data_IF_503875246971
#
_entry.id   IF_503875246971
#
_cell.length_a   1.000
_cell.length_b   1.000
_cell.length_c   1.000
_cell.angle_alpha   90.00
_cell.angle_beta   90.00
_cell.angle_gamma   90.00
#
_symmetry.space_group_name_H-M   'P 1'
#
loop_
_entity.id
_entity.type
_entity.pdbx_description
1 polymer ?
#
# COMPACT_ATOMS: atom_id res chain seq x y z
N UNK A 1 2.24 11.31 -20.22
CA UNK A 1 2.78 12.87 -19.90
C UNK A 1 2.52 12.27 -18.18
N UNK A 2 3.08 13.38 -17.49
CA UNK A 2 2.91 14.04 -16.14
C UNK A 2 3.16 15.12 -15.36
N UNK A 3 2.55 15.18 -14.43
CA UNK A 3 2.61 16.71 -13.49
C UNK A 3 3.94 16.00 -12.23
N UNK A 4 4.67 17.09 -11.65
CA UNK A 4 5.50 16.99 -11.06
C UNK A 4 5.58 17.89 -9.46
N UNK A 5 5.39 16.92 -8.43
CA UNK A 5 5.57 18.11 -6.85
C UNK A 5 6.74 17.52 -6.60
N UNK A 6 7.19 18.20 -5.26
CA UNK A 6 8.11 18.25 -4.52
C UNK A 6 8.55 16.64 -4.19
N UNK A 7 7.08 15.78 -3.64
CA UNK A 7 7.51 14.31 -2.90
C UNK A 7 6.89 13.53 -4.18
N UNK A 8 6.64 13.87 -4.85
CA UNK A 8 5.71 12.67 -5.82
C UNK A 8 5.49 13.31 -7.51
N UNK A 9 5.33 12.69 -7.87
CA UNK A 9 4.85 12.95 -9.68
C UNK A 9 3.74 11.88 -9.70
N UNK A 10 3.10 12.23 -10.85
CA UNK A 10 1.79 11.63 -11.54
C UNK A 10 1.90 11.08 -13.05
N UNK A 11 2.21 9.72 -13.77
CA UNK A 11 2.25 9.90 -14.74
C UNK A 11 1.03 9.40 -15.20
N UNK A 12 0.59 9.75 -16.49
CA UNK A 12 -0.91 9.32 -16.90
C UNK A 12 -0.85 9.04 -18.63
N UNK A 13 -1.45 8.53 -19.15
CA UNK A 13 -1.77 8.29 -20.76
C UNK A 13 -2.62 9.31 -21.28
N UNK A 14 -3.28 9.03 -22.46
CA UNK A 14 -4.25 10.12 -22.94
C UNK A 14 -5.17 9.70 -21.68
N UNK A 15 -6.13 10.77 -21.61
CA UNK A 15 -7.45 10.44 -20.97
C UNK A 15 -7.34 10.12 -20.05
N UNK A 16 -6.05 10.35 -19.06
CA UNK A 16 -6.23 10.33 -17.63
C UNK A 16 -5.85 11.09 -16.60
N UNK A 17 -6.01 12.51 -17.53
CA UNK A 17 -5.67 14.07 -17.12
C UNK A 17 -6.75 13.87 -15.61
N UNK A 18 -7.89 13.71 -15.58
CA UNK A 18 -8.38 13.75 -14.33
C UNK A 18 -8.25 12.85 -13.60
N UNK A 19 -7.88 11.71 -13.56
CA UNK A 19 -7.40 10.87 -13.00
C UNK A 19 -6.26 11.34 -11.74
N UNK A 20 -5.30 11.73 -12.37
CA UNK A 20 -3.72 12.37 -12.35
C UNK A 20 -3.81 13.38 -11.67
N UNK A 21 -4.80 14.54 -11.48
CA UNK A 21 -4.98 15.73 -10.90
C UNK A 21 -5.92 14.99 -9.63
N UNK A 22 -6.98 13.96 -9.71
CA UNK A 22 -7.05 13.70 -8.39
C UNK A 22 -6.40 12.84 -7.62
N UNK A 23 -5.25 12.35 -7.93
CA UNK A 23 -4.51 11.28 -7.17
C UNK A 23 -3.52 12.18 -6.99
N UNK A 24 -3.03 12.99 -7.78
CA UNK A 24 -2.05 14.65 -6.57
C UNK A 24 -2.50 14.60 -5.68
N UNK A 25 -3.44 15.48 -6.05
CA UNK A 25 -4.61 15.88 -4.58
C UNK A 25 -4.17 15.08 -3.63
N UNK A 26 -5.29 13.84 -3.66
CA UNK A 26 -5.04 13.11 -2.37
C UNK A 26 -4.13 12.55 -2.43
N UNK A 27 -2.88 12.17 -2.90
CA UNK A 27 -1.39 12.05 -2.32
C UNK A 27 -1.06 12.91 -1.73
N UNK A 28 -1.29 14.25 -1.77
CA UNK A 28 -0.63 15.25 -0.91
C UNK A 28 -1.08 15.47 0.49
N UNK A 29 -1.96 14.77 0.50
CA UNK A 29 -2.74 14.54 1.85
C UNK A 29 -2.26 13.29 3.09
N UNK A 30 -2.30 12.32 1.79
CA UNK A 30 -2.33 11.47 2.46
C UNK A 30 -0.37 11.26 2.98
N UNK A 31 0.42 11.58 1.93
CA UNK A 31 1.82 11.15 2.16
C UNK A 31 2.09 12.25 3.71
N UNK A 32 1.77 13.61 3.92
CA UNK A 32 1.97 14.18 4.56
C UNK A 32 1.59 13.64 6.17
N UNK A 33 0.34 13.00 6.29
CA UNK A 33 -0.30 11.81 7.31
C UNK A 33 0.28 11.06 7.30
N UNK A 34 1.11 10.32 6.49
CA UNK A 34 1.81 8.81 6.95
C UNK A 34 3.26 9.06 7.34
N UNK A 35 3.87 10.55 6.51
CA UNK A 35 5.16 10.95 7.28
C UNK A 35 5.32 11.26 8.83
N UNK A 36 3.80 11.68 9.28
CA UNK A 36 3.74 12.45 10.58
C UNK A 36 3.28 11.03 11.63
N UNK A 37 2.84 9.64 10.78
CA UNK A 37 2.24 8.80 11.28
C UNK A 37 4.07 7.93 12.05
N UNK A 38 4.59 7.73 10.66
CA UNK A 38 5.69 6.62 10.77
C UNK A 38 7.14 7.80 11.33
N UNK A 39 6.84 9.52 11.57
CA UNK A 39 7.83 9.96 12.16
C UNK A 39 9.06 10.02 11.38
N UNK A 40 8.85 9.88 9.65
CA UNK A 40 9.79 9.69 8.77
C UNK A 40 9.38 10.80 7.44
N UNK A 41 10.61 11.28 6.89
CA UNK A 41 10.14 12.16 5.35
C UNK A 41 11.04 11.17 4.55
N UNK A 42 10.18 11.08 3.13
CA UNK A 42 10.17 10.68 2.09
C UNK A 42 11.83 10.90 1.76
N UNK A 43 12.76 10.25 1.51
CA UNK A 43 13.68 10.37 1.07
C UNK A 43 13.64 10.38 -0.68
N UNK A 44 13.15 9.97 -0.96
CA UNK A 44 12.73 9.65 -2.41
C UNK A 44 11.29 9.46 -3.35
N UNK A 45 11.23 10.42 -4.34
CA UNK A 45 9.87 11.12 -4.80
C UNK A 45 8.85 9.72 -5.20
N UNK A 46 7.51 9.37 -4.39
CA UNK A 46 6.72 8.51 -5.26
C UNK A 46 6.54 8.98 -6.46
N UNK A 47 6.77 7.85 -7.43
CA UNK A 47 5.85 7.76 -8.99
C UNK A 47 4.78 7.00 -9.25
N UNK A 48 3.69 7.80 -9.16
CA UNK A 48 2.24 7.22 -9.12
C UNK A 48 2.50 7.26 -11.39
N UNK A 49 2.34 5.59 -11.30
CA UNK A 49 1.66 5.52 -12.98
C UNK A 49 0.12 4.85 -13.03
N UNK A 50 -0.53 5.47 -13.78
CA UNK A 50 -1.87 5.88 -13.46
C UNK A 50 -2.49 5.27 -14.70
N UNK A 51 -3.17 4.14 -14.51
CA UNK A 51 -4.35 3.22 -15.70
C UNK A 51 -5.40 3.60 -15.86
N UNK A 52 -5.78 4.38 -17.01
CA UNK A 52 -7.31 4.33 -16.94
C UNK A 52 -8.84 3.50 -16.72
N UNK A 53 -7.83 2.03 -16.98
CA UNK A 53 -8.50 0.33 -17.03
C UNK A 53 -7.57 -0.15 -16.58
N UNK A 54 -8.58 -1.35 -15.48
CA UNK A 54 -7.74 -2.68 -14.96
C UNK A 54 -7.16 -3.49 -16.18
N UNK A 55 -8.16 -2.95 -17.64
CA UNK A 55 -7.66 -3.92 -18.72
C UNK A 55 -6.19 -3.38 -19.08
N UNK A 56 -6.01 -2.20 -18.91
CA UNK A 56 -4.97 -1.36 -19.59
C UNK A 56 -3.52 -1.90 -18.48
N UNK A 57 -3.99 -2.11 -17.22
CA UNK A 57 -2.64 -2.29 -16.38
C UNK A 57 -2.87 -4.01 -16.89
N UNK A 58 -3.52 -4.74 -16.90
CA UNK A 58 -3.13 -5.84 -17.45
C UNK A 58 -2.33 -6.17 -18.46
N UNK A 59 -2.31 -4.96 -19.51
CA UNK A 59 -1.78 -5.40 -20.81
C UNK A 59 -0.14 -5.23 -20.70
N UNK A 60 0.08 -4.22 -19.39
CA UNK A 60 1.06 -3.84 -19.12
C UNK A 60 2.64 -4.95 -18.82
N UNK A 61 3.86 -4.22 -19.32
CA UNK A 61 4.64 -5.33 -18.50
C UNK A 61 4.32 -6.04 -16.94
N UNK A 62 3.95 -4.87 -16.50
CA UNK A 62 3.97 -5.10 -14.95
C UNK A 62 2.72 -5.77 -14.54
N UNK A 63 1.46 -5.40 -15.33
CA UNK A 63 0.60 -6.69 -15.22
C UNK A 63 0.72 -8.09 -15.58
N UNK A 64 1.44 -8.34 -16.55
CA UNK A 64 1.80 -9.66 -16.93
C UNK A 64 3.12 -10.46 -16.13
N UNK A 65 3.54 -9.61 -15.21
CA UNK A 65 4.44 -10.41 -14.09
C UNK A 65 3.64 -10.74 -13.24
N UNK A 66 3.20 -12.19 -13.33
CA UNK A 66 2.28 -13.19 -12.78
C UNK A 66 2.42 -13.51 -10.79
N UNK A 67 3.39 -12.74 -10.32
CA UNK A 67 3.44 -13.15 -8.87
C UNK A 67 2.44 -12.17 -8.20
N UNK A 68 0.96 -12.95 -8.09
CA UNK A 68 -0.04 -12.19 -7.53
C UNK A 68 0.26 -12.03 -6.10
N UNK A 69 0.97 -11.09 -5.41
CA UNK A 69 0.80 -10.56 -4.16
C UNK A 69 -0.08 -9.54 -4.05
N UNK A 70 -0.80 -9.43 -3.95
CA UNK A 70 -2.20 -8.97 -3.99
C UNK A 70 -1.92 -7.86 -2.35
N UNK A 71 -1.46 -7.42 -2.21
CA UNK A 71 -1.26 -6.35 -1.14
C UNK A 71 -2.88 -6.29 -0.63
N UNK A 72 -3.17 -6.53 0.16
CA UNK A 72 -4.46 -6.38 0.94
C UNK A 72 -5.41 -5.15 0.93
N UNK A 73 -4.59 -4.28 0.54
CA UNK A 73 -5.54 -2.75 0.32
C UNK A 73 -5.96 -2.68 -1.25
N UNK A 74 -6.00 -3.69 -1.78
CA UNK A 74 -6.33 -3.30 -3.29
C UNK A 74 -4.73 -3.51 -4.35
N UNK A 75 -5.03 -4.06 -5.40
CA UNK A 75 -3.98 -4.35 -6.32
C UNK A 75 -2.78 -3.11 -6.43
N UNK A 76 -1.81 -2.83 -5.49
CA UNK A 76 -0.73 -1.67 -6.08
C UNK A 76 0.15 -2.54 -6.22
N UNK A 77 0.65 -2.45 -7.53
CA UNK A 77 2.10 -3.50 -7.57
C UNK A 77 3.03 -1.94 -7.56
N UNK A 78 3.59 -2.28 -6.39
CA UNK A 78 4.88 -1.74 -6.26
C UNK A 78 6.53 -1.95 -7.07
N UNK A 79 7.49 -1.44 -7.44
CA UNK A 79 8.70 -1.67 -7.84
C UNK A 79 9.45 -0.52 -7.40
N UNK A 80 9.98 -0.36 -6.29
CA UNK A 80 11.10 0.47 -6.03
C UNK A 80 10.09 1.83 -5.55
N UNK A 81 10.15 3.02 -5.69
CA UNK A 81 9.25 3.84 -5.26
C UNK A 81 7.86 3.97 -6.71
N UNK A 82 7.94 2.85 -7.67
CA UNK A 82 6.88 3.14 -8.18
C UNK A 82 5.50 2.45 -8.03
N UNK A 83 4.50 3.27 -8.10
CA UNK A 83 3.35 3.00 -7.73
C UNK A 83 2.26 2.55 -9.01
N UNK A 84 1.70 1.51 -8.99
CA UNK A 84 1.21 1.24 -10.22
C UNK A 84 -0.51 1.51 -9.48
N UNK A 85 -1.31 2.44 -10.38
CA UNK A 85 -2.53 2.60 -10.09
C UNK A 85 -3.41 1.83 -11.27
N UNK A 86 -4.96 1.69 -11.28
CA UNK A 86 -5.74 1.64 -12.12
C UNK A 86 -7.34 2.10 -11.82
N UNK A 87 -7.84 2.63 -11.99
CA UNK A 87 -9.17 2.85 -12.46
C UNK A 87 -10.30 1.71 -12.33
N UNK A 88 -11.12 1.19 -11.73
CA UNK A 88 -12.46 0.37 -11.60
C UNK A 88 -13.62 1.13 -11.88
N UNK A 89 -13.57 2.58 -11.95
CA UNK A 89 -15.27 3.52 -11.76
C UNK A 89 -15.35 3.56 -10.22
N UNK A 90 -14.49 3.43 -9.26
CA UNK A 90 -14.66 3.78 -7.79
C UNK A 90 -13.79 4.35 -7.37
N UNK A 91 -13.77 5.52 -6.85
CA UNK A 91 -12.34 6.49 -5.97
C UNK A 91 -12.58 5.86 -5.10
N UNK A 92 -13.23 5.23 -4.10
CA UNK A 92 -12.63 4.86 -2.58
C UNK A 92 -12.07 3.08 -2.90
N UNK A 93 -11.29 2.74 -4.04
CA UNK A 93 -10.50 1.67 -4.70
C UNK A 93 -9.76 2.62 -4.64
N UNK A 94 -9.59 3.48 -5.50
CA UNK A 94 -8.39 4.35 -6.12
C UNK A 94 -7.78 5.07 -4.82
N UNK A 95 -8.34 5.26 -3.99
CA UNK A 95 -7.94 6.28 -2.84
C UNK A 95 -7.13 4.98 -1.74
N UNK A 96 -7.84 3.67 -1.74
CA UNK A 96 -6.56 2.71 -1.04
C UNK A 96 -5.74 2.16 -1.87
N UNK A 97 -5.54 2.04 -3.00
CA UNK A 97 -4.48 1.88 -3.70
C UNK A 97 -3.62 3.01 -3.48
N UNK A 98 -4.17 3.91 -3.29
CA UNK A 98 -2.85 5.30 -3.42
C UNK A 98 -2.45 5.46 -1.86
N UNK A 99 -3.20 5.43 -1.23
CA UNK A 99 -3.25 5.14 0.41
C UNK A 99 -1.90 4.20 0.87
N UNK A 100 -2.25 2.26 0.47
CA UNK A 100 -1.26 1.30 0.45
C UNK A 100 0.22 1.99 -0.51
N UNK A 101 0.00 2.37 -1.74
CA UNK A 101 1.24 2.44 -2.17
C UNK A 101 1.73 3.61 -1.68
N UNK A 102 1.53 4.40 -0.64
CA UNK A 102 2.15 5.19 -0.19
C UNK A 102 3.25 4.75 0.98
N UNK A 103 2.27 4.45 1.87
CA UNK A 103 2.30 3.42 3.33
C UNK A 103 3.67 2.16 2.62
N UNK A 104 3.41 1.75 1.74
CA UNK A 104 4.36 0.62 1.28
C UNK A 104 5.62 1.15 0.98
N UNK A 105 5.69 2.06 0.07
CA UNK A 105 6.75 3.08 -0.27
C UNK A 105 7.60 3.53 1.01
N UNK A 106 6.71 4.01 1.65
CA UNK A 106 7.57 4.81 2.54
C UNK A 106 8.34 3.46 4.23
N UNK A 107 7.42 2.28 4.28
CA UNK A 107 8.14 1.21 4.94
C UNK A 107 9.44 0.86 4.21
N UNK A 108 9.12 1.52 2.88
CA UNK A 108 10.38 0.18 1.84
C UNK A 108 11.68 1.27 1.95
N UNK A 109 11.30 2.28 1.96
CA UNK A 109 12.14 3.90 2.34
C UNK A 109 12.94 3.61 3.63
N UNK A 110 12.09 3.48 4.76
CA UNK A 110 12.72 2.88 5.76
C UNK A 110 13.52 2.13 6.38
N UNK A 111 12.96 0.97 5.59
CA UNK A 111 13.67 0.07 5.86
C UNK A 111 15.12 -0.77 5.15
N UNK A 112 15.33 -0.22 4.28
CA UNK A 112 16.04 0.22 2.93
C UNK A 112 16.45 1.46 2.14
N UNK A 113 16.33 2.45 2.23
CA UNK A 113 16.27 3.94 1.99
C UNK A 113 17.49 4.41 3.47
N UNK A 114 18.13 5.85 2.83
CA UNK A 114 18.83 6.05 3.55
C UNK A 114 20.47 5.89 4.24
N UNK A 115 20.70 6.75 4.98
CA UNK A 115 22.12 6.41 5.78
C UNK A 115 22.36 4.93 6.31
N UNK A 116 23.50 4.22 6.13
CA UNK A 116 23.94 3.34 6.72
C UNK A 116 23.52 3.27 8.12
N UNK A 117 23.52 4.04 8.96
CA UNK A 117 22.61 4.53 10.45
C UNK A 117 21.34 4.31 10.51
N UNK A 118 21.03 4.50 10.01
CA UNK A 118 19.26 3.83 9.69
C UNK A 118 18.52 3.10 9.56
N UNK A 119 19.20 2.52 8.60
CA UNK A 119 19.27 1.00 8.37
C UNK A 119 19.56 0.19 10.17
N UNK A 120 20.54 0.96 10.81
CA UNK A 120 20.91 -0.37 11.70
C UNK A 120 19.48 0.13 13.07
N UNK A 121 19.73 1.41 12.84
CA UNK A 121 17.95 1.82 13.39
C UNK A 121 16.96 0.71 13.30
N UNK A 122 16.41 0.52 12.23
CA UNK A 122 15.68 -0.13 11.46
C UNK A 122 15.67 -1.51 11.54
N UNK A 123 16.72 -2.17 11.65
CA UNK A 123 17.11 -3.90 11.98
C UNK A 123 15.67 -4.55 12.00
N UNK A 124 15.12 -4.02 13.36
CA UNK A 124 14.23 -4.80 13.69
C UNK A 124 12.80 -4.68 13.04
N UNK A 125 12.56 -4.05 12.18
CA UNK A 125 11.22 -3.53 10.77
C UNK A 125 12.02 -4.66 10.15
N UNK A 126 13.26 -5.44 9.86
CA UNK A 126 13.78 -6.41 9.05
C UNK A 126 13.57 -7.81 8.63
N UNK A 127 13.10 -7.74 10.23
CA UNK A 127 13.04 -9.52 10.93
C UNK A 127 11.49 -9.29 10.93
N UNK A 128 10.79 -8.59 10.74
CA UNK A 128 9.05 -9.06 10.96
C UNK A 128 8.44 -9.54 9.86
N UNK A 129 7.99 -10.72 10.25
CA UNK A 129 6.90 -11.22 8.93
C UNK A 129 6.24 -10.39 8.11
N UNK A 130 6.14 -10.78 7.18
CA UNK A 130 5.59 -9.77 6.13
C UNK A 130 4.11 -9.82 6.19
N UNK A 131 3.11 -10.87 6.13
CA UNK A 131 1.92 -10.99 7.58
C UNK A 131 1.61 -9.73 8.70
N UNK A 132 2.95 -9.39 9.11
CA UNK A 132 2.47 -8.77 10.24
C UNK A 132 2.43 -7.22 9.26
N UNK A 133 3.90 -6.85 8.58
CA UNK A 133 3.42 -5.61 7.99
C UNK A 133 2.35 -5.31 7.12
N UNK A 134 1.96 -6.66 6.39
CA UNK A 134 0.91 -6.09 5.66
C UNK A 134 -0.32 -5.98 6.42
N UNK A 135 -0.73 -6.57 7.43
CA UNK A 135 -1.66 -6.04 8.50
C UNK A 135 -1.68 -4.15 9.27
N UNK A 136 -0.22 -4.02 8.85
CA UNK A 136 -0.36 -2.74 9.47
C UNK A 136 -0.71 -2.00 8.24
N UNK A 137 -0.36 -1.98 6.96
CA UNK A 137 -0.72 -1.49 5.86
C UNK A 137 -2.08 -1.42 5.61
N UNK A 138 -3.08 -3.03 5.63
CA UNK A 138 -4.23 -3.15 5.73
C UNK A 138 -4.89 -2.16 6.97
N UNK A 139 -4.69 -2.12 8.29
CA UNK A 139 -5.07 -1.03 9.35
C UNK A 139 -4.81 0.46 8.80
N UNK A 140 -3.75 0.68 8.02
CA UNK A 140 -3.43 2.44 8.09
C UNK A 140 -4.50 2.62 6.60
N UNK A 141 -4.82 1.80 5.97
CA UNK A 141 -5.56 2.01 4.46
C UNK A 141 -7.17 1.66 4.81
N UNK A 142 -7.64 1.08 5.68
CA UNK A 142 -8.81 0.41 5.92
C UNK A 142 -9.26 0.72 7.11
N UNK A 143 -8.40 0.97 8.24
CA UNK A 143 -8.88 1.67 9.73
C UNK A 143 -10.05 0.35 10.06
N UNK A 144 -11.23 0.66 10.25
CA UNK A 144 -12.35 0.28 10.93
C UNK A 144 -13.94 -0.06 9.83
N UNK A 145 -12.74 -0.90 8.90
CA UNK A 145 -13.24 -1.30 7.46
C UNK A 145 -14.36 -3.10 8.40
N UNK A 146 -15.62 -2.69 7.73
CA UNK A 146 -16.83 -3.65 8.56
C UNK A 146 -16.38 -5.01 8.09
N UNK A 147 -16.07 -5.32 6.79
CA UNK A 147 -15.44 -6.82 6.35
C UNK A 147 -14.12 -7.35 7.16
N UNK A 148 -13.46 -6.70 7.53
CA UNK A 148 -12.23 -7.02 8.69
C UNK A 148 -12.93 -7.31 9.33
N UNK A 149 -13.62 -6.02 10.43
CA UNK A 149 -14.44 -6.50 11.16
C UNK A 149 -15.03 -7.85 12.00
N UNK A 150 -15.56 -7.82 10.67
CA UNK A 150 -16.34 -8.92 10.83
C UNK A 150 -15.71 -10.70 10.45
N UNK A 151 -14.38 -10.30 9.52
CA UNK A 151 -13.65 -11.66 9.50
C UNK A 151 -13.15 -11.52 11.21
N UNK A 152 -12.18 -10.71 11.99
CA UNK A 152 -11.78 -10.89 12.81
C UNK A 152 -12.63 -11.61 14.00
N UNK A 153 -14.10 -10.80 13.77
CA UNK A 153 -15.01 -11.87 14.75
C UNK A 153 -15.10 -13.08 15.09
N UNK A 154 -15.65 -13.41 13.61
CA UNK A 154 -15.74 -14.89 12.99
C UNK A 154 -13.90 -15.89 13.08
N UNK A 155 -13.44 -14.96 13.39
CA UNK A 155 -11.97 -15.55 13.68
C UNK A 155 -11.73 -16.47 15.06
N UNK A 156 -12.04 -15.37 15.71
CA UNK A 156 -12.46 -15.34 16.86
C UNK A 156 -13.31 -16.59 17.62
N UNK A 157 -14.68 -16.41 17.15
CA UNK A 157 -15.48 -17.34 17.39
C UNK A 157 -15.74 -18.59 17.09
N UNK A 158 -14.44 -18.74 16.17
CA UNK A 158 -14.43 -20.43 15.56
C UNK A 158 -12.73 -20.09 16.53
N UNK A 159 -12.84 -20.09 16.78
CA UNK A 159 -11.24 -20.53 17.38
C UNK A 159 -10.16 -20.41 16.56
N UNK A 160 -10.67 -19.91 15.52
CA UNK A 160 -9.41 -19.78 14.54
C UNK A 160 -7.68 -19.38 14.69
N UNK A 161 -7.99 -18.19 15.76
CA UNK A 161 -6.55 -17.85 16.05
C UNK A 161 -6.16 -18.49 17.22
N UNK A 162 -6.13 -19.35 18.03
CA UNK A 162 -5.87 -20.19 19.18
C UNK A 162 -4.51 -20.27 18.73
N UNK A 163 -4.38 -20.65 17.26
CA UNK A 163 -3.50 -21.81 17.02
C UNK A 163 -2.62 -21.31 15.83
N UNK A 164 -2.07 -19.32 15.97
CA UNK A 164 -1.85 -18.43 15.57
C UNK A 164 -0.95 -18.83 14.52
N UNK A 165 0.29 -20.06 14.74
CA UNK A 165 1.13 -20.36 13.98
C UNK A 165 0.92 -21.54 12.55
N UNK A 166 -0.91 -22.00 12.49
CA UNK A 166 -1.28 -22.30 11.91
C UNK A 166 -2.26 -21.68 10.46
N UNK A 167 -1.88 -20.14 10.89
CA UNK A 167 -2.89 -19.21 10.05
C UNK A 167 -2.43 -19.30 8.71
N UNK A 168 -2.79 -19.43 7.65
CA UNK A 168 -2.82 -19.25 6.63
C UNK A 168 -2.21 -18.00 6.13
N UNK A 169 -1.19 -17.27 5.25
CA UNK A 169 -0.86 -15.88 5.65
C UNK A 169 -2.11 -14.57 5.37
N UNK A 170 -2.94 -15.03 4.89
CA UNK A 170 -4.11 -13.88 4.66
C UNK A 170 -4.98 -13.77 6.17
N UNK A 171 -5.09 -15.00 6.62
CA UNK A 171 -5.61 -15.12 7.96
C UNK A 171 -4.86 -14.44 8.99
N UNK A 172 -3.99 -14.36 8.94
CA UNK A 172 -2.39 -13.68 9.72
C UNK A 172 -2.34 -12.33 9.63
N UNK A 173 -2.56 -12.23 8.14
CA UNK A 173 -2.90 -10.61 7.47
C UNK A 173 -3.98 -10.20 8.75
N UNK A 174 -4.99 -9.96 8.64
CA UNK A 174 -6.49 -10.42 9.48
C UNK A 174 -6.10 -9.93 10.68
N UNK A 175 -5.67 -11.00 11.30
CA UNK A 175 -5.46 -10.87 12.49
C UNK A 175 -4.08 -10.10 13.45
N UNK A 176 -3.17 -9.35 12.54
CA UNK A 176 -2.50 -8.49 12.39
C UNK A 176 -3.11 -7.54 12.30
N UNK A 177 -4.13 -7.03 11.65
CA UNK A 177 -4.70 -5.70 11.41
C UNK A 177 -5.35 -5.53 12.74
N UNK A 178 -6.07 -6.41 13.48
CA UNK A 178 -6.57 -6.14 14.64
C UNK A 178 -5.76 -6.08 15.62
N UNK A 179 -4.08 -6.35 15.45
CA UNK A 179 -3.05 -6.38 16.82
C UNK A 179 -2.80 -4.59 16.63
N UNK A 180 -2.97 -4.22 15.59
CA UNK A 180 -2.84 -2.44 15.04
C UNK A 180 -3.53 -1.32 15.72
#
# INVERSE_FOLDING_TARGET
>A
KFYRFEKYETYFYTGGKELAEYTAEYAHHQIKKQEAFFDYVLDEKIQFVIYNKHSDFKQSNIGLSSDETYSIGGVTRIVGSKVFLYFEGDYERLNQQINSGIIEVLIYQMMYGGNWKDVIKNSALLTLPQWYVNGLISYLTKGDDPEVINRIKDGITNEKYDKFNRLNPKEATVASHAMW
#
